data_IF_975651051801
#
_entry.id   IF_975651051801
#
_cell.length_a   1.000
_cell.length_b   1.000
_cell.length_c   1.000
_cell.angle_alpha   90.00
_cell.angle_beta   90.00
_cell.angle_gamma   90.00
#
_symmetry.space_group_name_H-M   'P 1'
#
loop_
_entity.id
_entity.type
_entity.pdbx_description
1 polymer ?
#
# COMPACT_ATOMS: atom_id res chain seq x y z
N UNK A 1 0.66 6.36 22.31
CA UNK A 1 1.13 5.20 21.20
C UNK A 1 0.12 4.73 19.93
N UNK A 2 -1.17 4.29 20.03
CA UNK A 2 -1.95 4.19 18.93
C UNK A 2 -1.88 5.48 18.07
N UNK A 3 -1.58 6.28 18.28
CA UNK A 3 -1.69 7.89 16.87
C UNK A 3 -0.45 7.82 16.07
N UNK A 4 0.99 6.84 16.59
CA UNK A 4 2.52 6.72 16.17
C UNK A 4 2.57 6.12 15.30
N UNK A 5 1.87 5.44 14.99
CA UNK A 5 1.80 4.14 13.83
C UNK A 5 2.20 4.97 12.24
N UNK A 6 1.01 5.93 11.85
CA UNK A 6 0.81 6.54 10.85
C UNK A 6 2.55 6.88 10.42
N UNK A 7 2.67 7.97 11.13
CA UNK A 7 4.32 8.47 11.21
C UNK A 7 5.21 7.26 11.14
N UNK A 8 5.25 6.28 12.02
CA UNK A 8 6.28 4.92 11.78
C UNK A 8 6.28 4.68 10.28
N UNK A 9 4.49 4.52 9.81
CA UNK A 9 4.56 4.19 8.52
C UNK A 9 5.16 5.30 7.62
N UNK A 10 4.97 6.15 7.27
CA UNK A 10 5.67 7.68 6.64
C UNK A 10 7.16 7.20 6.60
N UNK A 11 7.67 7.61 7.85
CA UNK A 11 9.36 7.38 8.07
C UNK A 11 9.56 6.39 7.44
N UNK A 12 9.31 5.46 7.31
CA UNK A 12 9.75 3.68 6.83
C UNK A 12 9.61 3.72 5.08
N UNK A 13 8.39 4.00 4.77
CA UNK A 13 8.22 4.68 3.32
C UNK A 13 9.16 5.18 2.50
N UNK A 14 9.62 6.51 3.28
CA UNK A 14 10.33 7.57 2.82
C UNK A 14 12.11 6.86 2.60
N UNK A 15 12.42 6.09 3.92
CA UNK A 15 13.57 5.78 3.84
C UNK A 15 14.42 4.21 4.11
N UNK A 16 13.05 3.17 3.32
CA UNK A 16 13.18 2.14 3.36
C UNK A 16 12.83 1.57 2.23
N UNK A 17 12.85 1.25 1.27
CA UNK A 17 13.07 0.28 -0.06
C UNK A 17 11.79 -0.94 -0.19
N UNK A 18 12.56 -1.69 0.49
CA UNK A 18 11.87 -2.78 1.37
C UNK A 18 10.59 -3.35 1.68
N UNK A 19 10.36 -2.17 2.44
CA UNK A 19 9.62 -1.82 3.74
C UNK A 19 8.50 -1.21 2.03
N UNK A 20 8.53 -0.38 2.00
CA UNK A 20 7.75 0.61 0.50
C UNK A 20 7.33 -0.48 -0.14
N UNK A 21 7.70 -1.25 -0.83
CA UNK A 21 7.34 -2.46 -1.79
C UNK A 21 6.46 -3.78 -0.81
N UNK A 22 7.10 -4.08 0.15
CA UNK A 22 5.55 -4.59 0.89
C UNK A 22 4.63 -4.18 1.36
N UNK A 23 4.91 -3.10 1.63
CA UNK A 23 3.52 -2.10 2.66
C UNK A 23 2.62 -1.39 1.86
N UNK A 24 3.46 -0.58 1.02
CA UNK A 24 2.45 0.04 -0.20
C UNK A 24 0.96 -0.19 -0.89
N UNK A 25 1.11 -1.93 -1.29
CA UNK A 25 0.13 -2.54 -2.34
C UNK A 25 -1.14 -2.14 -1.17
N UNK A 26 -1.21 -2.50 0.31
CA UNK A 26 -1.83 -2.72 1.12
C UNK A 26 -2.35 -1.42 1.84
N UNK A 27 -1.85 -0.34 1.63
CA UNK A 27 -1.99 1.41 2.13
C UNK A 27 -3.01 1.87 1.58
N UNK A 28 -3.79 2.56 1.89
CA UNK A 28 -5.36 3.65 1.06
C UNK A 28 -4.87 4.64 1.92
N UNK A 29 -5.23 5.88 0.71
CA UNK A 29 -5.11 7.04 0.97
C UNK A 29 -6.00 7.65 2.55
N UNK A 30 -7.54 6.38 2.25
CA UNK A 30 -8.34 6.67 3.36
C UNK A 30 -8.28 6.01 4.59
N UNK A 31 -6.83 5.80 4.52
CA UNK A 31 -6.21 5.17 6.23
C UNK A 31 -5.90 6.52 6.70
N UNK A 32 -4.95 7.66 6.37
CA UNK A 32 -4.50 8.63 6.67
C UNK A 32 -5.35 9.91 6.62
N UNK A 33 -5.53 10.55 7.66
CA UNK A 33 -6.38 11.56 8.22
C UNK A 33 -5.03 13.17 8.27
N UNK A 34 -5.43 13.94 7.54
CA UNK A 34 -4.88 15.15 7.69
C UNK A 34 -3.73 15.32 7.27
N UNK A 35 -2.24 16.15 7.99
CA UNK A 35 -0.92 16.12 7.55
C UNK A 35 -0.71 14.56 7.29
N UNK A 36 -1.11 13.13 7.77
CA UNK A 36 -0.35 12.34 7.54
C UNK A 36 -0.83 11.60 5.56
N UNK A 37 -2.22 12.42 5.32
CA UNK A 37 -2.41 12.06 3.94
C UNK A 37 -2.18 12.79 3.20
N UNK A 38 -1.73 14.16 3.15
CA UNK A 38 -1.16 14.72 2.23
C UNK A 38 0.35 13.99 2.06
N UNK A 39 1.27 13.86 3.40
CA UNK A 39 2.63 13.33 3.32
C UNK A 39 2.72 11.95 2.46
N UNK A 40 1.55 10.85 2.93
CA UNK A 40 1.22 9.67 2.37
C UNK A 40 1.59 10.01 0.34
N UNK A 41 0.37 10.50 0.02
CA UNK A 41 0.18 10.88 -1.10
C UNK A 41 1.02 11.64 -1.84
N UNK A 42 2.07 12.61 -1.65
CA UNK A 42 2.97 13.34 -2.21
C UNK A 42 4.33 11.95 -2.49
N UNK A 43 4.62 10.77 -1.44
CA UNK A 43 5.23 9.76 -1.49
C UNK A 43 4.66 9.02 -2.13
N UNK A 44 3.45 8.63 -2.53
CA UNK A 44 2.68 7.18 -3.47
C UNK A 44 3.04 7.87 -4.69
N UNK A 45 2.96 9.15 -4.64
CA UNK A 45 2.29 9.87 -6.11
C UNK A 45 4.35 9.73 -7.00
N UNK A 46 5.36 10.34 -5.86
CA UNK A 46 6.71 10.09 -6.36
C UNK A 46 7.26 9.19 -7.06
N UNK A 47 6.79 7.99 -6.22
CA UNK A 47 7.33 6.40 -6.12
C UNK A 47 6.49 6.07 -7.32
N UNK A 48 5.42 5.85 -7.68
CA UNK A 48 4.35 5.63 -8.89
C UNK A 48 5.14 6.02 -10.27
N UNK A 49 5.25 7.80 -10.12
CA UNK A 49 5.94 8.31 -11.24
C UNK A 49 7.47 8.29 -11.80
N UNK A 50 8.29 7.90 -10.07
CA UNK A 50 9.72 7.97 -10.64
C UNK A 50 10.33 6.59 -10.38
N UNK A 51 9.25 5.51 -9.79
CA UNK A 51 9.83 4.45 -9.95
C UNK A 51 10.92 4.18 -8.24
N UNK A 52 11.32 5.39 -7.59
CA UNK A 52 11.83 5.10 -6.75
C UNK A 52 11.48 6.06 -5.43
N UNK A 53 11.98 6.33 -4.50
CA UNK A 53 11.81 6.96 -3.31
C UNK A 53 11.86 8.21 -3.16
N UNK A 54 11.27 9.30 -3.01
CA UNK A 54 11.64 10.83 -2.98
C UNK A 54 12.72 10.86 -1.44
N UNK A 55 13.48 12.27 -1.73
CA UNK A 55 14.25 12.23 -0.30
C UNK A 55 13.09 13.24 0.29
N UNK A 56 13.35 13.57 1.44
CA UNK A 56 12.59 14.86 2.12
C UNK A 56 12.77 16.24 1.62
N UNK A 57 13.65 16.37 0.76
CA UNK A 57 13.89 17.85 0.13
C UNK A 57 12.83 18.02 -1.21
N UNK A 58 12.66 16.27 -1.86
CA UNK A 58 11.52 16.67 -2.91
C UNK A 58 10.46 17.20 -2.44
N UNK A 59 10.11 16.31 -1.35
CA UNK A 59 8.60 16.00 -0.77
C UNK A 59 8.41 18.00 -0.10
N UNK A 60 9.48 18.70 0.23
CA UNK A 60 9.27 20.49 0.45
C UNK A 60 8.99 20.71 -0.59
N UNK A 61 9.29 20.62 -1.88
CA UNK A 61 8.95 21.00 -2.76
C UNK A 61 7.60 20.69 -3.30
N UNK A 62 7.56 20.11 -3.11
CA UNK A 62 6.11 18.64 -4.14
C UNK A 62 4.43 19.63 -2.86
N UNK A 63 5.37 19.91 -1.69
CA UNK A 63 4.06 20.13 -0.81
C UNK A 63 3.27 21.64 -0.69
N UNK A 64 4.38 22.64 -1.79
CA UNK A 64 4.54 23.70 -1.84
C UNK A 64 3.18 24.03 -3.57
N UNK A 65 3.20 22.56 -3.92
CA UNK A 65 2.06 22.70 -5.03
C UNK A 65 0.48 22.38 -4.24
N UNK A 66 0.39 21.98 -3.17
CA UNK A 66 -0.89 21.56 -2.49
C UNK A 66 -1.57 22.39 -1.99
N UNK A 67 -3.28 22.21 -2.53
CA UNK A 67 -4.03 23.24 -1.90
C UNK A 67 -4.81 22.22 -0.85
N UNK A 68 -3.97 23.19 0.28
CA UNK A 68 -5.07 22.52 1.55
C UNK A 68 -4.44 24.21 2.67
N UNK A 69 -5.46 24.00 3.55
CA UNK A 69 -5.73 24.74 4.57
C UNK A 69 -4.21 25.33 5.75
N UNK A 70 -3.72 26.25 5.35
CA UNK A 70 -2.06 26.98 5.72
C UNK A 70 -2.17 26.01 7.22
N UNK A 71 -2.93 25.51 8.20
CA UNK A 71 -2.59 25.08 9.27
C UNK A 71 -1.99 23.35 8.88
N UNK A 72 -2.70 23.17 8.30
CA UNK A 72 -2.65 21.56 7.77
C UNK A 72 -0.98 21.58 7.08
N UNK A 73 -0.93 22.05 6.31
CA UNK A 73 0.52 22.15 4.96
C UNK A 73 1.35 22.65 6.17
N UNK A 74 1.50 23.52 7.37
CA UNK A 74 2.31 23.82 8.21
C UNK A 74 2.67 22.02 9.45
N UNK A 75 1.71 21.61 9.32
CA UNK A 75 1.40 20.63 10.31
C UNK A 75 2.59 19.54 9.52
N UNK A 76 2.03 19.33 8.00
CA UNK A 76 2.83 18.55 6.79
C UNK A 76 3.90 18.57 6.77
N UNK A 77 4.71 19.66 6.71
CA UNK A 77 5.87 20.26 6.58
C UNK A 77 6.48 19.56 7.98
N UNK A 78 6.40 19.82 9.27
CA UNK A 78 7.12 19.47 10.19
C UNK A 78 6.70 18.17 10.42
N UNK A 79 5.83 17.69 10.03
CA UNK A 79 5.71 15.67 9.42
C UNK A 79 6.82 15.27 8.58
N UNK A 80 7.34 16.27 7.88
CA UNK A 80 8.10 15.79 6.76
C UNK A 80 9.29 15.76 7.34
N UNK A 81 9.54 17.00 7.95
CA UNK A 81 10.91 16.93 8.70
C UNK A 81 11.34 15.82 9.99
N UNK A 82 10.21 15.40 10.21
CA UNK A 82 10.07 14.45 11.59
C UNK A 82 10.60 13.43 10.96
N UNK A 83 9.88 12.49 9.74
CA UNK A 83 10.07 11.63 8.83
C UNK A 83 11.41 11.60 8.00
N UNK A 84 12.05 12.55 8.05
CA UNK A 84 13.67 12.88 6.89
C UNK A 84 14.35 11.89 7.93
N UNK A 85 14.76 11.88 9.49
CA UNK A 85 15.06 11.10 10.36
C UNK A 85 14.84 9.59 10.12
N UNK A 86 16.04 9.06 9.70
CA UNK A 86 15.83 7.47 9.95
C UNK A 86 15.08 6.85 11.47
N UNK A 87 14.15 6.06 11.24
CA UNK A 87 13.69 5.56 12.51
C UNK A 87 14.52 4.03 12.87
N UNK A 88 15.18 3.54 14.11
CA UNK A 88 15.91 2.80 14.42
C UNK A 88 14.94 1.21 14.52
N UNK A 89 13.08 1.89 14.41
CA UNK A 89 12.36 0.31 14.62
C UNK A 89 12.49 -0.44 12.99
N UNK A 90 12.68 -1.90 14.06
CA UNK A 90 12.65 -3.02 13.45
C UNK A 90 11.74 -3.50 12.22
N UNK A 91 12.03 -3.26 10.72
CA UNK A 91 11.12 -3.39 9.77
C UNK A 91 10.25 -4.56 9.52
N UNK A 92 10.37 -5.53 10.41
CA UNK A 92 9.88 -6.95 10.29
C UNK A 92 8.62 -6.77 11.06
N UNK A 93 8.54 -6.27 12.63
CA UNK A 93 8.01 -5.80 13.47
C UNK A 93 6.97 -4.58 12.73
N UNK A 94 7.29 -3.64 12.31
CA UNK A 94 6.87 -2.38 11.59
C UNK A 94 5.82 -2.85 10.61
N UNK A 95 6.08 -4.35 9.99
CA UNK A 95 5.42 -4.61 8.97
C UNK A 95 3.99 -5.14 9.73
N UNK A 96 4.55 -6.50 10.73
CA UNK A 96 3.08 -6.90 11.09
C UNK A 96 2.28 -5.48 11.99
N UNK A 97 2.78 -4.35 12.25
CA UNK A 97 1.60 -3.70 13.33
C UNK A 97 1.16 -2.98 12.26
N UNK A 98 1.65 -2.62 10.59
CA UNK A 98 1.41 -2.07 9.38
C UNK A 98 0.20 -2.97 9.07
N UNK A 99 -0.12 -3.96 9.18
CA UNK A 99 -0.81 -5.35 8.95
C UNK A 99 -2.17 -5.02 9.67
N UNK A 100 -1.83 -4.64 10.53
CA UNK A 100 -2.89 -4.94 12.13
C UNK A 100 -3.52 -3.33 11.71
N UNK A 101 -3.13 -1.97 11.83
CA UNK A 101 -3.20 -1.08 11.40
C UNK A 101 -4.57 -0.64 10.41
N UNK A 102 -4.39 -1.39 9.31
CA UNK A 102 -4.39 -1.32 7.80
C UNK A 102 -6.00 -2.33 8.24
N UNK A 103 -5.56 -3.21 8.46
CA UNK A 103 -7.10 -3.93 8.98
C UNK A 103 -7.84 -3.05 9.91
N UNK A 104 -8.06 -2.62 11.10
CA UNK A 104 -8.38 -1.71 11.97
C UNK A 104 -9.05 -0.60 11.26
N UNK A 105 -8.29 -0.04 10.14
CA UNK A 105 -8.76 0.81 9.66
C UNK A 105 -9.64 0.79 8.44
N UNK A 106 -9.85 -0.25 7.44
CA UNK A 106 -10.31 -1.06 6.84
C UNK A 106 -11.62 -1.76 7.52
N UNK A 107 -12.18 -1.94 8.44
CA UNK A 107 -13.12 -2.43 9.49
C UNK A 107 -13.79 -1.01 9.85
N UNK A 108 -12.78 -0.08 9.92
CA UNK A 108 -14.01 1.29 10.82
C UNK A 108 -13.94 1.28 9.38
N UNK A 109 -13.56 1.80 8.41
CA UNK A 109 -14.35 2.22 6.85
C UNK A 109 -15.23 1.37 6.02
N UNK A 110 -15.15 0.08 6.42
CA UNK A 110 -16.74 -0.80 5.88
C UNK A 110 -17.84 -0.24 7.19
N UNK A 111 -17.28 -0.25 8.19
CA UNK A 111 -18.25 0.06 9.28
C UNK A 111 -19.31 1.38 9.12
N UNK A 112 -18.64 2.78 9.20
CA UNK A 112 -19.23 3.88 8.46
C UNK A 112 -19.59 3.73 7.14
N UNK A 113 -18.78 3.27 6.19
CA UNK A 113 -19.76 2.84 4.78
C UNK A 113 -21.56 2.43 5.01
N UNK A 114 -21.30 1.10 6.12
CA UNK A 114 -22.33 0.41 6.10
C UNK A 114 -23.69 1.24 7.17
N UNK A 115 -22.88 1.72 7.91
CA UNK A 115 -24.03 3.33 8.32
C UNK A 115 -24.39 3.82 7.36
N UNK A 116 -23.50 4.59 6.32
CA UNK A 116 -24.22 5.82 5.37
C UNK A 116 -24.55 5.04 4.03
N UNK A 117 -24.62 3.59 4.25
CA UNK A 117 -25.66 2.79 3.27
C UNK A 117 -26.77 2.71 4.15
N UNK A 118 -27.41 2.08 5.23
CA UNK A 118 -28.52 2.28 6.57
C UNK A 118 -29.29 3.73 6.79
N UNK A 119 -28.66 4.81 6.26
CA UNK A 119 -29.01 6.27 6.21
C UNK A 119 -29.37 6.64 5.04
N UNK A 120 -29.27 5.49 3.75
CA UNK A 120 -29.78 6.40 2.67
C UNK A 120 -28.74 7.35 1.84
N UNK A 121 -27.35 7.54 2.58
CA UNK A 121 -26.89 8.46 2.19
C UNK A 121 -25.35 7.78 1.11
N UNK A 122 -25.92 6.58 0.73
CA UNK A 122 -24.99 5.87 -0.05
C UNK A 122 -25.91 5.95 -1.22
N UNK A 123 -26.04 5.77 -2.70
CA UNK A 123 -26.91 6.20 -3.91
C UNK A 123 -26.73 5.25 -4.18
N UNK A 124 -24.67 4.49 -4.57
CA UNK A 124 -24.23 3.41 -5.31
C UNK A 124 -24.64 2.36 -5.25
N UNK A 125 -24.69 1.66 -3.55
CA UNK A 125 -24.73 0.12 -2.88
C UNK A 125 -26.07 0.71 -2.10
N UNK A 126 -26.56 -0.73 -1.97
CA UNK A 126 -27.77 -1.36 -1.61
C UNK A 126 -27.21 -2.36 -0.16
N UNK A 127 -28.34 -1.87 1.25
CA UNK A 127 -27.80 -3.09 2.27
C UNK A 127 -27.61 -4.17 1.91
N UNK A 128 -28.16 -4.91 1.00
CA UNK A 128 -27.58 -6.34 0.34
C UNK A 128 -25.78 -6.35 -0.36
N UNK A 129 -25.02 -5.40 -0.09
CA UNK A 129 -23.28 -5.21 -0.23
C UNK A 129 -22.93 -5.37 0.81
N UNK A 130 -23.56 -5.05 2.39
CA UNK A 130 -23.05 -4.79 3.48
C UNK A 130 -21.89 -6.17 3.80
N UNK A 131 -22.62 -7.19 3.98
CA UNK A 131 -21.98 -8.74 4.60
C UNK A 131 -20.52 -8.53 3.26
N UNK A 132 -20.92 -7.99 2.55
CA UNK A 132 -19.59 -8.55 1.42
C UNK A 132 -18.00 -7.41 1.44
N UNK A 133 -18.74 -5.85 1.77
CA UNK A 133 -18.04 -5.29 2.56
C UNK A 133 -17.19 -5.56 3.88
N UNK A 134 -18.12 -5.78 4.63
CA UNK A 134 -17.24 -6.22 6.29
C UNK A 134 -16.07 -7.70 5.89
N UNK A 135 -16.94 -8.67 4.69
CA UNK A 135 -16.36 -9.49 4.62
C UNK A 135 -14.68 -9.05 4.24
N UNK A 136 -14.74 -8.49 3.41
CA UNK A 136 -13.34 -7.55 2.12
C UNK A 136 -12.67 -7.64 3.45
N UNK A 137 -13.20 -6.17 4.21
CA UNK A 137 -12.58 -5.67 5.05
C UNK A 137 -11.62 -6.53 6.36
N UNK A 138 -12.60 -7.57 6.98
CA UNK A 138 -11.86 -8.65 8.26
C UNK A 138 -10.78 -9.54 7.23
N UNK A 139 -10.98 -9.46 5.62
CA UNK A 139 -9.80 -10.21 4.93
C UNK A 139 -8.34 -9.70 4.76
N UNK A 140 -8.18 -8.29 5.09
CA UNK A 140 -7.26 -7.45 5.05
C UNK A 140 -5.88 -8.55 5.36
N UNK A 141 -5.12 -8.72 4.77
CA UNK A 141 -3.89 -9.72 5.56
C UNK A 141 -2.57 -9.02 4.27
N UNK A 142 -1.50 -8.74 4.69
CA UNK A 142 -0.04 -8.58 3.78
C UNK A 142 0.29 -10.14 3.47
N UNK A 143 -0.20 -11.04 4.01
CA UNK A 143 0.36 -12.54 3.25
C UNK A 143 -0.10 -12.90 2.01
N UNK A 144 -1.68 -12.50 2.16
CA UNK A 144 -2.34 -13.16 1.03
C UNK A 144 -2.10 -13.05 -0.20
N UNK A 145 -1.46 -11.52 -0.40
CA UNK A 145 -0.53 -11.23 -1.53
C UNK A 145 0.34 -11.70 -2.11
N UNK A 146 1.56 -12.11 -1.07
CA UNK A 146 2.45 -12.66 -0.94
C UNK A 146 2.32 -13.73 -1.42
N UNK A 147 1.53 -14.76 -1.22
CA UNK A 147 1.60 -16.04 -1.40
C UNK A 147 1.05 -16.21 -2.89
N UNK A 148 0.02 -15.38 -3.15
CA UNK A 148 -0.51 -14.78 -4.64
C UNK A 148 0.65 -14.47 -5.90
N UNK A 149 1.31 -13.54 -5.28
CA UNK A 149 2.44 -13.05 -6.08
C UNK A 149 3.57 -14.09 -6.38
N UNK A 150 4.30 -14.92 -4.93
CA UNK A 150 4.74 -16.03 -5.00
C UNK A 150 4.54 -17.20 -6.18
N UNK A 151 2.91 -17.16 -6.41
CA UNK A 151 2.35 -18.23 -6.75
C UNK A 151 2.50 -18.47 -7.96
N UNK A 152 2.06 -17.07 -8.56
CA UNK A 152 1.91 -16.43 -9.76
C UNK A 152 3.59 -16.60 -10.47
N UNK A 153 4.27 -15.81 -9.61
CA UNK A 153 5.98 -16.29 -10.30
C UNK A 153 6.36 -17.37 -10.36
N UNK A 154 6.01 -18.60 -9.76
CA UNK A 154 5.96 -19.95 -9.54
C UNK A 154 5.92 -20.38 -10.98
N UNK A 155 4.24 -20.22 -11.37
CA UNK A 155 3.68 -20.69 -11.96
C UNK A 155 4.08 -20.13 -13.56
N UNK A 156 4.29 -18.88 -13.59
CA UNK A 156 5.18 -18.23 -14.74
C UNK A 156 6.33 -19.28 -15.02
N UNK A 157 7.41 -19.60 -14.20
CA UNK A 157 8.71 -19.69 -14.15
C UNK A 157 8.66 -21.48 -14.81
N UNK A 158 7.57 -22.35 -14.03
CA UNK A 158 6.95 -23.18 -14.91
C UNK A 158 6.56 -23.68 -15.76
N UNK A 159 5.66 -22.95 -16.68
CA UNK A 159 5.41 -22.74 -17.99
C UNK A 159 6.79 -22.51 -19.17
N UNK A 160 7.30 -21.55 -18.28
CA UNK A 160 9.08 -21.20 -18.94
C UNK A 160 9.62 -22.08 -19.47
N UNK A 161 9.66 -23.32 -18.35
CA UNK A 161 10.45 -23.96 -18.77
C UNK A 161 10.08 -25.43 -19.24
N UNK A 162 8.58 -25.18 -19.16
CA UNK A 162 7.52 -26.55 -19.93
C UNK A 162 7.87 -25.76 -21.23
N UNK A 163 7.73 -24.72 -21.33
CA UNK A 163 7.95 -24.40 -22.99
C UNK A 163 9.02 -24.56 -23.52
N UNK A 164 10.20 -24.23 -22.62
CA UNK A 164 11.55 -24.53 -23.53
C UNK A 164 11.31 -26.00 -23.48
N UNK A 165 11.11 -26.98 -22.82
CA UNK A 165 11.32 -28.56 -22.84
C UNK A 165 10.59 -28.55 -24.03
N UNK A 166 9.12 -28.35 -24.63
CA UNK A 166 8.69 -28.39 -25.66
C UNK A 166 9.68 -28.28 -26.88
N UNK A 167 10.09 -27.19 -26.95
CA UNK A 167 10.89 -26.47 -28.29
C UNK A 167 12.09 -27.59 -27.98
N UNK A 168 12.65 -28.10 -27.26
CA UNK A 168 13.81 -28.89 -27.67
C UNK A 168 13.53 -30.03 -27.88
N UNK A 169 12.49 -30.79 -27.65
CA UNK A 169 11.85 -32.09 -28.18
C UNK A 169 11.53 -32.00 -29.64
N UNK A 170 10.72 -30.75 -29.75
CA UNK A 170 10.91 -30.42 -31.80
C UNK A 170 12.19 -30.43 -32.52
N UNK A 171 12.71 -29.91 -32.11
CA UNK A 171 14.33 -30.02 -32.52
C UNK A 171 14.56 -31.08 -32.87
N UNK A 172 14.83 -31.98 -31.49
CA UNK A 172 14.96 -33.20 -32.16
C UNK A 172 14.57 -34.10 -32.78
N UNK A 173 12.71 -33.96 -33.01
CA UNK A 173 12.22 -34.52 -34.20
C UNK A 173 12.83 -34.37 -35.29
N UNK A 174 13.01 -33.27 -35.49
CA UNK A 174 13.58 -31.85 -36.91
C UNK A 174 14.80 -32.72 -37.04
N UNK A 175 15.54 -33.25 -36.70
CA UNK A 175 17.30 -33.57 -36.59
C UNK A 175 17.09 -35.00 -36.25
N UNK A 176 16.17 -35.64 -36.65
CA UNK A 176 16.47 -37.12 -36.80
C UNK A 176 15.42 -38.03 -37.85
N UNK A 177 14.89 -36.90 -39.06
CA UNK A 177 14.30 -37.30 -40.24
C UNK A 177 15.73 -36.73 -41.21
#
# INVERSE_FOLDING_TARGET
>A
MKNEIPTHILNHLLNNEDFCRRVVPYLKKEYFDGQHKIVFDLITDFVRDHNKLPTSRVLEIEIEKVSAPDETLTQAYDLIQEISVKSDIDTEYLIAESEKWCRDKAIYGAIMNSIQIIDGKNEEQTEGAIPEILQEALGVSFVKLSVMIISMMLIRDLISIIMKKKRYHLILIYLTR
#
